data_IF_980262860332
#
_entry.id   IF_980262860332
#
_cell.length_a   1.000
_cell.length_b   1.000
_cell.length_c   1.000
_cell.angle_alpha   90.00
_cell.angle_beta   90.00
_cell.angle_gamma   90.00
#
_symmetry.space_group_name_H-M   'P 1'
#
loop_
_entity.id
_entity.type
_entity.pdbx_description
1 polymer ?
#
# COMPACT_ATOMS: atom_id res chain seq x y z
N UNK A 1 -45.35 -29.56 53.41
CA UNK A 1 -46.00 -27.93 52.34
C UNK A 1 -45.58 -26.89 53.09
N UNK A 2 -45.07 -26.89 54.12
CA UNK A 2 -44.63 -25.28 54.92
C UNK A 2 -43.39 -25.05 54.61
N UNK A 3 -42.40 -26.28 54.33
CA UNK A 3 -41.13 -25.81 54.04
C UNK A 3 -40.72 -25.22 51.95
N UNK A 4 -41.39 -25.16 51.76
CA UNK A 4 -40.98 -24.70 50.26
C UNK A 4 -41.20 -23.00 50.14
N UNK A 5 -41.69 -22.56 50.89
CA UNK A 5 -42.25 -21.24 50.68
C UNK A 5 -41.17 -20.52 51.73
N UNK A 6 -40.32 -20.60 52.72
CA UNK A 6 -39.37 -20.75 53.60
C UNK A 6 -38.15 -20.53 52.67
N UNK A 7 -37.81 -21.24 51.58
CA UNK A 7 -36.61 -21.57 50.68
C UNK A 7 -36.59 -20.78 49.70
N UNK A 8 -37.79 -20.26 49.09
CA UNK A 8 -37.76 -19.58 48.20
C UNK A 8 -37.35 -17.99 48.63
N UNK A 9 -37.98 -17.62 49.59
CA UNK A 9 -37.20 -16.32 50.60
C UNK A 9 -35.82 -15.97 50.78
N UNK A 10 -35.18 -17.04 51.16
CA UNK A 10 -33.93 -16.98 51.00
C UNK A 10 -32.84 -17.16 50.15
N UNK A 11 -33.62 -18.07 49.46
CA UNK A 11 -32.86 -18.42 47.57
C UNK A 11 -32.95 -16.59 47.17
N UNK A 12 -33.55 -15.95 47.40
CA UNK A 12 -33.60 -14.46 47.19
C UNK A 12 -32.66 -13.64 47.91
N UNK A 13 -32.49 -13.55 48.81
CA UNK A 13 -31.42 -12.83 49.81
C UNK A 13 -29.94 -13.53 49.66
N UNK A 14 -29.51 -14.73 49.20
CA UNK A 14 -28.45 -14.96 49.12
C UNK A 14 -28.16 -15.22 47.31
N UNK A 15 -28.79 -15.17 46.54
CA UNK A 15 -28.69 -15.41 45.44
C UNK A 15 -28.46 -16.68 45.12
N UNK A 16 -28.08 -17.82 45.55
CA UNK A 16 -27.62 -18.92 45.10
C UNK A 16 -29.01 -19.96 45.65
N UNK A 17 -29.27 -21.22 44.82
CA UNK A 17 -30.02 -21.89 45.76
C UNK A 17 -29.73 -22.86 46.65
N UNK A 18 -31.01 -22.61 47.67
CA UNK A 18 -30.42 -23.26 48.91
C UNK A 18 -31.01 -25.33 48.73
N UNK A 19 -29.60 -25.49 48.58
CA UNK A 19 -29.81 -27.25 48.20
C UNK A 19 -29.88 -27.59 49.77
N UNK A 20 -31.07 -28.98 49.47
CA UNK A 20 -31.20 -29.22 50.59
C UNK A 20 -30.22 -31.24 50.19
N UNK A 21 -28.66 -30.99 51.29
CA UNK A 21 -28.35 -31.79 51.48
C UNK A 21 -28.56 -33.14 52.72
N UNK A 22 -28.46 -34.25 51.95
CA UNK A 22 -28.93 -35.56 52.87
C UNK A 22 -28.13 -35.81 53.78
N UNK A 23 -27.91 -36.03 55.02
CA UNK A 23 -26.73 -36.09 55.87
C UNK A 23 -26.27 -37.62 55.74
N UNK A 24 -25.35 -37.53 55.36
CA UNK A 24 -24.17 -38.85 54.89
C UNK A 24 -24.31 -39.91 56.29
N UNK A 25 -24.58 -40.58 56.65
CA UNK A 25 -23.78 -41.46 57.47
C UNK A 25 -22.64 -42.05 57.51
N UNK A 26 -21.79 -41.89 58.35
CA UNK A 26 -20.64 -41.88 58.79
C UNK A 26 -20.32 -43.14 59.07
N UNK A 27 -19.76 -44.11 58.82
CA UNK A 27 -18.90 -45.81 59.63
C UNK A 27 -18.08 -45.36 60.93
N UNK A 28 -18.61 -45.52 62.05
CA UNK A 28 -17.74 -45.68 63.20
C UNK A 28 -16.45 -46.23 63.45
N UNK A 29 -15.67 -45.66 63.85
CA UNK A 29 -14.80 -47.51 64.66
C UNK A 29 -15.09 -48.34 64.71
N UNK A 30 -15.82 -48.83 65.56
CA UNK A 30 -16.79 -49.65 65.68
C UNK A 30 -17.61 -50.23 64.96
N UNK A 31 -17.76 -49.98 63.18
CA UNK A 31 -18.94 -50.25 62.65
C UNK A 31 -19.98 -49.69 62.82
N UNK A 32 -20.57 -48.75 63.69
CA UNK A 32 -22.12 -48.32 63.37
C UNK A 32 -22.20 -46.97 62.83
N UNK A 33 -23.29 -46.96 62.23
CA UNK A 33 -23.58 -45.80 61.57
C UNK A 33 -23.88 -44.85 62.09
N UNK A 34 -23.05 -43.64 62.89
CA UNK A 34 -23.16 -42.25 63.44
C UNK A 34 -23.81 -41.73 62.38
N UNK A 35 -24.88 -40.31 62.56
CA UNK A 35 -25.75 -39.38 62.29
C UNK A 35 -24.52 -38.34 62.36
N UNK A 36 -24.10 -37.66 61.27
CA UNK A 36 -23.19 -36.86 61.60
C UNK A 36 -23.14 -35.64 62.90
N UNK A 37 -22.53 -35.15 63.26
CA UNK A 37 -23.18 -34.00 64.22
C UNK A 37 -23.31 -32.57 63.26
N UNK A 38 -23.88 -31.92 64.15
CA UNK A 38 -24.30 -30.90 63.37
C UNK A 38 -23.62 -30.19 62.63
N UNK A 39 -22.73 -29.84 63.80
CA UNK A 39 -21.43 -28.73 63.09
C UNK A 39 -20.37 -29.58 61.84
N UNK A 40 -20.12 -31.17 62.17
CA UNK A 40 -19.45 -31.62 61.08
C UNK A 40 -20.16 -31.39 59.73
N UNK A 41 -21.63 -31.78 60.07
CA UNK A 41 -22.94 -31.18 58.54
C UNK A 41 -22.72 -29.68 58.09
N UNK A 42 -22.60 -28.82 58.91
CA UNK A 42 -22.41 -27.96 58.37
C UNK A 42 -21.22 -27.47 57.89
N UNK A 43 -20.04 -28.09 58.22
CA UNK A 43 -19.19 -27.95 57.06
C UNK A 43 -19.01 -28.83 55.95
N UNK A 44 -19.79 -29.84 55.98
CA UNK A 44 -20.16 -30.74 54.43
C UNK A 44 -20.83 -30.13 53.88
N UNK A 45 -22.20 -29.19 54.17
CA UNK A 45 -22.82 -28.00 53.72
C UNK A 45 -22.26 -27.32 52.87
N UNK A 46 -21.48 -26.63 53.91
CA UNK A 46 -20.42 -25.39 53.08
C UNK A 46 -19.59 -25.89 52.32
N UNK A 47 -18.96 -26.92 52.38
CA UNK A 47 -17.79 -27.73 50.77
C UNK A 47 -18.74 -27.38 49.74
N UNK A 48 -19.52 -28.46 49.85
CA UNK A 48 -20.43 -28.78 48.96
C UNK A 48 -21.50 -27.61 48.26
N UNK A 49 -21.38 -26.32 48.62
CA UNK A 49 -21.92 -25.31 48.24
C UNK A 49 -20.86 -24.89 47.32
N UNK A 50 -19.87 -24.56 48.03
CA UNK A 50 -18.42 -23.94 47.69
C UNK A 50 -18.48 -24.93 45.90
N UNK A 51 -17.76 -26.54 46.13
CA UNK A 51 -17.78 -27.33 45.21
C UNK A 51 -19.22 -27.17 43.60
N UNK A 52 -20.26 -26.64 43.77
CA UNK A 52 -21.38 -26.11 43.09
C UNK A 52 -21.20 -24.84 42.59
N UNK A 53 -20.94 -23.48 43.26
CA UNK A 53 -20.45 -22.81 42.55
C UNK A 53 -19.28 -22.86 42.59
N UNK A 54 -18.28 -23.18 42.12
CA UNK A 54 -17.11 -23.01 41.92
C UNK A 54 -17.39 -23.70 40.46
N UNK A 55 -17.97 -24.59 40.23
CA UNK A 55 -18.62 -25.36 38.91
C UNK A 55 -19.11 -24.56 38.29
N UNK A 56 -20.14 -23.51 38.87
CA UNK A 56 -20.61 -22.86 38.14
C UNK A 56 -19.92 -21.90 37.33
N UNK A 57 -19.17 -21.24 38.51
CA UNK A 57 -18.13 -19.62 37.63
C UNK A 57 -17.58 -20.36 37.42
N UNK A 58 -16.69 -21.79 37.10
CA UNK A 58 -15.68 -22.23 36.01
C UNK A 58 -16.67 -22.29 34.62
N UNK A 59 -17.81 -23.15 34.82
CA UNK A 59 -18.26 -22.74 33.66
C UNK A 59 -18.77 -21.85 32.63
N UNK A 60 -19.38 -20.80 33.73
CA UNK A 60 -19.41 -19.19 33.42
C UNK A 60 -18.29 -18.81 32.72
N UNK A 61 -17.13 -18.51 33.56
CA UNK A 61 -16.03 -18.05 32.82
C UNK A 61 -15.16 -18.55 31.75
N UNK A 62 -15.53 -20.12 31.63
CA UNK A 62 -15.52 -20.49 30.60
C UNK A 62 -16.15 -20.34 29.08
N UNK A 63 -16.82 -20.00 29.18
CA UNK A 63 -18.37 -19.68 28.46
C UNK A 63 -17.57 -18.09 27.57
N UNK A 64 -17.63 -16.95 28.79
CA UNK A 64 -17.33 -15.95 28.76
C UNK A 64 -15.57 -15.40 27.77
N UNK A 65 -14.93 -16.46 28.14
CA UNK A 65 -13.54 -16.32 28.03
C UNK A 65 -13.80 -17.12 26.02
N UNK A 66 -14.42 -18.16 25.78
CA UNK A 66 -14.73 -18.54 24.73
C UNK A 66 -15.45 -17.66 23.81
N UNK A 67 -15.93 -16.98 24.43
CA UNK A 67 -16.87 -15.59 24.05
C UNK A 67 -16.08 -14.76 23.66
N UNK A 68 -15.29 -14.13 23.96
CA UNK A 68 -14.09 -13.34 23.88
C UNK A 68 -13.17 -13.45 22.69
N UNK A 69 -12.85 -14.85 22.90
CA UNK A 69 -11.62 -15.51 22.20
C UNK A 69 -12.67 -15.49 20.60
N UNK A 70 -13.85 -15.40 20.23
CA UNK A 70 -14.33 -15.43 18.95
C UNK A 70 -14.17 -14.34 18.69
N UNK A 71 -14.62 -13.06 19.27
CA UNK A 71 -14.59 -11.72 18.82
C UNK A 71 -13.20 -11.51 18.65
N UNK A 72 -12.36 -11.67 19.31
CA UNK A 72 -11.01 -11.46 19.21
C UNK A 72 -10.45 -11.75 17.88
N UNK A 73 -10.91 -12.78 17.72
CA UNK A 73 -10.56 -13.77 16.15
C UNK A 73 -11.60 -12.91 15.46
N UNK A 74 -12.69 -13.00 15.21
CA UNK A 74 -13.33 -12.14 14.36
C UNK A 74 -12.99 -10.37 14.32
N UNK A 75 -12.67 -9.88 15.18
CA UNK A 75 -11.60 -8.68 15.20
C UNK A 75 -10.27 -8.51 14.54
N UNK A 76 -9.78 -10.06 14.48
CA UNK A 76 -8.27 -9.65 14.02
C UNK A 76 -8.58 -10.43 12.73
N UNK A 77 -9.38 -10.75 12.10
CA UNK A 77 -9.60 -11.06 11.00
C UNK A 77 -10.56 -10.06 10.32
N UNK A 78 -10.99 -9.38 10.21
CA UNK A 78 -11.44 -8.01 9.90
C UNK A 78 -10.64 -7.18 9.73
N UNK A 79 -9.77 -6.59 11.15
CA UNK A 79 -9.15 -6.09 10.95
C UNK A 79 -7.57 -6.22 9.21
N UNK A 80 -7.63 -7.58 9.65
CA UNK A 80 -6.52 -8.17 8.28
C UNK A 80 -7.16 -8.02 7.14
N UNK A 81 -8.42 -8.41 7.50
CA UNK A 81 -9.38 -8.53 5.58
C UNK A 81 -8.96 -6.31 5.12
N UNK A 82 -9.45 -5.44 6.50
CA UNK A 82 -9.57 -3.97 6.31
C UNK A 82 -8.44 -3.82 5.41
N UNK A 83 -7.00 -4.19 6.07
CA UNK A 83 -5.69 -3.91 6.10
C UNK A 83 -5.14 -4.34 4.65
N UNK A 84 -6.05 -5.85 4.17
CA UNK A 84 -5.61 -6.62 2.96
C UNK A 84 -6.13 -4.96 1.82
N UNK A 85 -7.34 -5.47 1.92
CA UNK A 85 -8.26 -4.49 0.84
C UNK A 85 -7.78 -2.92 0.63
N UNK A 86 -7.17 -2.39 1.81
CA UNK A 86 -6.69 -1.08 2.21
C UNK A 86 -5.06 -1.00 1.55
N UNK A 87 -4.13 -2.23 1.35
CA UNK A 87 -2.84 -1.93 0.30
C UNK A 87 -3.39 -2.01 -1.08
N UNK A 88 -4.30 -3.35 -1.13
CA UNK A 88 -4.75 -3.68 -2.18
C UNK A 88 -5.40 -1.76 -3.13
N UNK A 89 -6.30 -1.35 -2.86
CA UNK A 89 -6.58 0.11 -3.04
C UNK A 89 -5.29 0.81 -3.59
N UNK A 90 -4.30 0.72 -2.50
CA UNK A 90 -3.10 1.35 -2.87
C UNK A 90 -2.20 1.19 -3.82
N UNK A 91 -2.52 -0.22 -4.12
CA UNK A 91 -1.59 -0.51 -5.34
C UNK A 91 -2.32 -0.13 -6.53
N UNK A 92 -3.59 -0.44 -6.72
CA UNK A 92 -4.74 -0.09 -7.96
C UNK A 92 -4.35 1.55 -8.04
N UNK A 93 -4.46 2.20 -7.38
CA UNK A 93 -4.46 3.44 -6.98
C UNK A 93 -2.94 4.05 -7.79
N UNK A 94 -1.69 3.82 -6.96
CA UNK A 94 -0.47 3.56 -7.36
C UNK A 94 -0.38 3.06 -9.01
N UNK A 95 -1.20 2.09 -9.27
CA UNK A 95 -0.60 1.30 -10.87
C UNK A 95 -1.69 2.52 -11.90
N UNK A 96 -2.72 3.07 -11.26
CA UNK A 96 -3.49 3.86 -11.78
C UNK A 96 -2.90 5.61 -12.32
N UNK A 97 -2.30 5.99 -11.58
CA UNK A 97 -1.35 7.12 -11.18
C UNK A 97 0.14 6.70 -12.51
N UNK A 98 0.39 5.78 -12.50
CA UNK A 98 1.72 5.27 -13.23
C UNK A 98 0.63 4.89 -14.55
N UNK A 99 0.18 4.48 -14.92
CA UNK A 99 -0.26 4.30 -16.13
C UNK A 99 -0.83 6.13 -16.43
N UNK A 100 -1.43 6.62 -15.64
CA UNK A 100 -1.21 7.97 -16.15
C UNK A 100 -0.19 8.54 -16.63
N UNK A 101 0.31 8.87 -16.10
CA UNK A 101 1.94 9.20 -16.04
C UNK A 101 3.13 8.64 -17.75
N UNK A 102 2.67 7.46 -17.63
CA UNK A 102 3.49 6.87 -18.80
C UNK A 102 2.88 7.10 -20.13
N UNK A 103 0.64 7.55 -20.23
CA UNK A 103 -0.09 8.27 -21.09
C UNK A 103 0.79 9.68 -20.45
N UNK A 104 0.87 10.27 -20.48
CA UNK A 104 1.08 11.99 -20.47
C UNK A 104 2.48 11.69 -21.07
N UNK A 105 3.76 10.61 -20.58
CA UNK A 105 5.05 10.67 -21.30
C UNK A 105 5.09 10.51 -22.83
N UNK A 106 3.70 9.16 -23.02
CA UNK A 106 3.87 8.93 -24.12
C UNK A 106 3.27 10.14 -25.10
N UNK A 107 2.22 10.43 -24.95
CA UNK A 107 1.59 11.63 -25.40
C UNK A 107 2.87 13.11 -26.03
N UNK A 108 3.11 13.54 -24.66
CA UNK A 108 4.80 14.48 -24.52
C UNK A 108 5.71 13.87 -25.71
N UNK A 109 6.23 12.65 -25.68
CA UNK A 109 6.69 12.15 -26.82
C UNK A 109 6.42 12.29 -27.93
N UNK A 110 5.20 11.92 -28.55
CA UNK A 110 4.89 11.76 -29.91
C UNK A 110 4.35 13.16 -30.60
N UNK A 111 3.99 14.43 -29.36
CA UNK A 111 4.49 15.75 -29.86
C UNK A 111 5.71 15.78 -30.04
N UNK A 112 6.73 15.70 -29.24
CA UNK A 112 8.42 16.02 -29.20
C UNK A 112 9.09 15.58 -30.96
N UNK A 113 8.57 13.87 -30.98
CA UNK A 113 8.81 13.40 -32.37
C UNK A 113 8.21 14.00 -33.58
N UNK A 114 6.25 14.37 -33.58
CA UNK A 114 5.51 15.10 -34.87
C UNK A 114 6.38 16.86 -34.92
N UNK A 115 6.69 17.23 -34.15
CA UNK A 115 7.45 18.56 -34.51
C UNK A 115 8.66 18.39 -35.16
N UNK A 116 9.57 17.38 -34.63
CA UNK A 116 10.78 17.27 -35.39
C UNK A 116 11.03 16.62 -36.53
N UNK A 117 9.69 15.67 -36.87
CA UNK A 117 8.90 15.72 -38.29
C UNK A 117 8.75 16.67 -39.11
N UNK A 118 7.85 17.49 -38.57
CA UNK A 118 7.28 18.33 -39.40
C UNK A 118 8.65 19.46 -39.48
N UNK A 119 9.53 19.67 -39.17
CA UNK A 119 10.83 20.73 -39.42
C UNK A 119 12.07 20.20 -40.00
N UNK A 120 11.92 18.68 -40.13
CA UNK A 120 12.86 17.66 -40.69
C UNK A 120 12.07 17.95 -42.33
N UNK A 121 10.64 17.40 -42.29
CA UNK A 121 9.93 18.06 -43.78
C UNK A 121 9.82 19.45 -44.18
N UNK A 122 10.34 20.12 -43.50
CA UNK A 122 10.94 21.74 -44.25
C UNK A 122 9.11 22.23 -44.44
N UNK A 123 8.06 21.64 -43.72
CA UNK A 123 6.64 21.90 -43.25
C UNK A 123 6.89 23.34 -42.83
N UNK A 124 7.34 24.91 -43.33
CA UNK A 124 7.60 25.95 -42.65
C UNK A 124 5.93 25.80 -41.38
N UNK A 125 6.10 26.03 -40.52
CA UNK A 125 4.81 26.52 -39.96
C UNK A 125 4.05 27.78 -40.41
N UNK A 126 3.21 27.61 -40.56
CA UNK A 126 2.39 28.61 -41.13
C UNK A 126 2.21 30.08 -40.20
N UNK A 127 2.65 29.89 -38.94
CA UNK A 127 2.56 30.78 -37.59
C UNK A 127 3.49 31.89 -37.50
N UNK A 128 5.12 31.38 -38.11
CA UNK A 128 5.74 32.75 -37.79
C UNK A 128 6.54 32.85 -36.63
N UNK A 129 6.30 31.80 -35.85
CA UNK A 129 6.54 31.34 -34.74
C UNK A 129 7.52 29.87 -34.52
N UNK A 130 8.60 30.21 -34.12
CA UNK A 130 9.66 29.19 -34.20
C UNK A 130 9.03 28.21 -32.92
N UNK A 131 8.46 26.94 -33.13
CA UNK A 131 7.96 26.21 -32.12
C UNK A 131 8.86 25.30 -32.03
N UNK A 132 10.06 25.56 -30.51
CA UNK A 132 11.37 24.51 -30.80
C UNK A 132 10.78 22.85 -29.77
N UNK A 133 10.65 21.77 -29.92
CA UNK A 133 10.13 21.01 -29.24
C UNK A 133 11.12 20.55 -28.30
N UNK A 134 10.96 21.41 -26.98
CA UNK A 134 12.38 21.16 -25.71
C UNK A 134 11.60 19.28 -25.71
N UNK A 135 12.46 18.70 -25.10
CA UNK A 135 12.87 17.70 -24.73
C UNK A 135 12.72 17.62 -22.87
N UNK A 136 11.31 17.54 -22.79
CA UNK A 136 10.45 18.16 -21.57
C UNK A 136 9.42 17.61 -21.33
N UNK A 137 9.00 16.89 -20.03
CA UNK A 137 7.27 16.65 -20.19
C UNK A 137 6.35 17.83 -20.22
N UNK A 138 6.95 19.45 -20.13
CA UNK A 138 5.81 20.69 -20.33
C UNK A 138 6.19 21.27 -21.46
N UNK A 139 7.25 20.50 -22.37
CA UNK A 139 7.40 20.69 -23.62
C UNK A 139 8.22 22.34 -23.68
N UNK A 140 8.41 22.89 -22.53
CA UNK A 140 8.86 24.05 -22.63
C UNK A 140 10.50 24.64 -21.67
N UNK A 141 11.12 25.71 -22.44
CA UNK A 141 12.36 26.03 -22.02
C UNK A 141 12.59 26.67 -20.45
N UNK A 142 11.90 26.69 -19.63
CA UNK A 142 11.97 27.22 -18.42
C UNK A 142 11.95 26.06 -17.30
N UNK A 143 11.31 24.67 -17.94
CA UNK A 143 11.26 23.09 -17.21
C UNK A 143 13.02 22.97 -17.61
N UNK A 144 13.76 23.44 -18.32
CA UNK A 144 14.87 22.80 -18.93
C UNK A 144 16.05 22.12 -17.95
N UNK A 145 16.06 21.55 -17.04
CA UNK A 145 16.86 20.85 -16.44
C UNK A 145 17.64 19.38 -16.59
N UNK A 146 18.92 19.29 -16.15
CA UNK A 146 19.87 17.69 -16.68
C UNK A 146 18.82 16.69 -16.40
N UNK A 147 18.11 16.23 -15.14
CA UNK A 147 17.05 15.50 -14.32
C UNK A 147 15.66 15.11 -15.65
N UNK A 148 15.40 16.52 -15.62
CA UNK A 148 14.46 16.62 -16.50
C UNK A 148 14.25 16.01 -17.75
N UNK A 149 15.54 16.00 -18.39
CA UNK A 149 15.49 15.52 -19.56
C UNK A 149 16.24 13.83 -19.54
N UNK A 150 16.84 13.74 -18.38
CA UNK A 150 17.04 12.39 -18.67
C UNK A 150 16.06 11.40 -18.10
N UNK A 151 15.13 12.21 -17.25
CA UNK A 151 13.94 11.27 -16.78
C UNK A 151 13.03 11.03 -18.31
N UNK A 152 13.12 12.41 -18.87
CA UNK A 152 11.84 12.27 -20.14
C UNK A 152 12.68 11.17 -21.19
N UNK A 153 13.87 10.89 -21.53
CA UNK A 153 14.45 9.87 -22.31
C UNK A 153 14.27 8.83 -21.71
N UNK A 154 14.64 8.20 -20.55
CA UNK A 154 14.27 7.21 -19.77
C UNK A 154 12.72 6.70 -19.55
N UNK A 155 12.06 8.03 -18.89
CA UNK A 155 11.02 7.38 -19.11
C UNK A 155 10.16 7.18 -20.47
N UNK A 156 10.66 8.08 -21.65
CA UNK A 156 10.16 7.44 -23.29
C UNK A 156 11.19 6.10 -23.47
N UNK A 157 11.81 5.94 -22.95
CA UNK A 157 12.62 4.93 -23.45
C UNK A 157 11.97 3.44 -23.13
N UNK A 158 11.53 3.21 -21.25
CA UNK A 158 11.08 1.96 -20.49
C UNK A 158 9.30 2.75 -21.25
N UNK A 159 8.74 3.50 -21.75
CA UNK A 159 6.79 3.66 -22.18
C UNK A 159 7.26 3.16 -23.53
N UNK A 160 8.35 3.47 -24.84
CA UNK A 160 8.11 2.78 -26.07
C UNK A 160 8.94 1.61 -25.76
N UNK A 161 9.52 0.90 -25.12
CA UNK A 161 10.43 -0.70 -25.36
C UNK A 161 10.09 -1.19 -24.80
N UNK A 162 8.26 -1.02 -23.97
CA UNK A 162 7.08 -1.75 -23.64
C UNK A 162 6.49 -1.90 -24.69
N UNK A 163 6.11 -1.01 -25.68
CA UNK A 163 5.50 -1.28 -26.60
C UNK A 163 5.75 -1.72 -28.00
N UNK A 164 6.90 -1.73 -28.07
CA UNK A 164 8.39 -2.35 -29.59
C UNK A 164 8.77 -3.82 -28.42
N UNK A 165 8.40 -4.78 -28.58
CA UNK A 165 9.70 -5.95 -28.44
C UNK A 165 10.11 -6.40 -29.27
N UNK A 166 10.92 -5.47 -30.03
CA UNK A 166 11.94 -5.46 -31.16
C UNK A 166 13.05 -4.52 -30.75
N UNK A 167 14.05 -5.28 -30.41
CA UNK A 167 15.84 -4.99 -30.03
C UNK A 167 15.64 -2.91 -30.06
N UNK A 168 15.31 -3.23 -28.52
CA UNK A 168 15.66 -1.87 -27.88
C UNK A 168 16.37 -0.89 -28.04
N UNK A 169 16.55 0.03 -29.47
CA UNK A 169 17.72 0.93 -29.42
C UNK A 169 18.35 1.07 -28.44
N UNK A 170 19.31 1.25 -27.80
CA UNK A 170 20.62 1.44 -26.61
C UNK A 170 20.08 2.56 -26.56
N UNK A 171 19.97 3.27 -25.03
CA UNK A 171 19.54 4.72 -24.27
C UNK A 171 20.80 5.56 -25.33
N UNK A 172 21.86 4.62 -25.35
CA UNK A 172 23.11 5.52 -25.84
C UNK A 172 22.65 5.80 -27.27
N UNK A 173 22.42 5.07 -27.94
CA UNK A 173 21.98 5.28 -29.84
C UNK A 173 20.90 5.92 -30.18
N UNK A 174 19.81 6.17 -28.96
CA UNK A 174 19.21 7.66 -28.79
C UNK A 174 19.44 8.78 -29.14
N UNK A 175 20.46 8.92 -27.47
CA UNK A 175 21.13 9.85 -26.93
C UNK A 175 22.02 10.52 -28.66
N UNK A 176 22.51 9.59 -29.02
CA UNK A 176 23.71 9.48 -30.38
C UNK A 176 23.20 10.72 -31.36
N UNK A 177 21.23 10.00 -31.52
CA UNK A 177 20.18 10.32 -32.63
C UNK A 177 20.12 12.38 -32.40
N UNK A 178 20.05 12.16 -31.04
CA UNK A 178 19.32 13.33 -30.36
C UNK A 178 20.37 14.57 -30.29
N UNK A 179 21.69 13.94 -29.93
CA UNK A 179 23.16 15.03 -29.98
C UNK A 179 23.09 15.58 -31.62
N UNK A 180 23.17 14.88 -32.75
CA UNK A 180 22.98 15.28 -33.87
C UNK A 180 22.26 16.34 -34.36
N UNK A 181 21.10 15.87 -33.52
CA UNK A 181 19.56 16.55 -34.12
C UNK A 181 19.66 18.11 -33.33
N UNK A 182 20.49 17.92 -31.82
CA UNK A 182 20.77 18.93 -31.04
C UNK A 182 21.69 20.30 -31.53
N UNK A 183 23.45 19.40 -32.30
CA UNK A 183 23.80 20.60 -32.59
C UNK A 183 23.34 21.62 -32.93
N UNK A 184 24.51 23.07 -32.56
CA UNK A 184 23.79 24.20 -32.71
C UNK A 184 23.80 24.39 -34.46
N UNK A 185 24.89 24.07 -35.14
CA UNK A 185 25.19 23.81 -36.67
C UNK A 185 23.84 23.76 -37.21
N UNK A 186 23.30 22.33 -36.77
CA UNK A 186 22.19 22.31 -37.43
C UNK A 186 20.92 22.06 -37.20
N UNK A 187 20.76 22.96 -35.54
CA UNK A 187 20.08 24.14 -35.43
C UNK A 187 19.71 25.22 -36.14
N UNK A 188 20.66 25.96 -36.58
CA UNK A 188 20.73 27.45 -37.33
C UNK A 188 20.42 26.72 -38.21
N UNK A 189 21.11 25.52 -39.29
CA UNK A 189 20.68 25.05 -40.80
C UNK A 189 19.02 24.88 -40.63
N UNK A 190 18.84 24.17 -39.93
CA UNK A 190 16.90 23.98 -39.82
C UNK A 190 16.60 25.35 -39.46
N UNK A 191 16.14 26.09 -39.12
CA UNK A 191 16.03 27.43 -38.30
C UNK A 191 16.37 28.47 -39.00
N UNK A 192 17.16 28.72 -39.89
CA UNK A 192 17.72 29.98 -40.28
C UNK A 192 18.48 31.04 -39.41
N UNK A 193 19.64 31.60 -39.72
CA UNK A 193 20.32 32.75 -38.86
C UNK A 193 19.66 33.87 -38.43
N UNK A 194 18.58 34.29 -39.18
CA UNK A 194 17.51 35.31 -39.14
C UNK A 194 16.65 35.21 -38.17
N UNK A 195 15.84 33.84 -37.96
CA UNK A 195 14.93 34.42 -36.87
C UNK A 195 14.93 33.76 -36.10
N UNK A 196 16.07 33.03 -35.54
CA UNK A 196 16.54 32.32 -33.95
C UNK A 196 17.00 33.46 -33.00
N UNK A 197 15.90 33.82 -32.08
CA UNK A 197 16.81 34.88 -30.90
C UNK A 197 17.46 34.25 -30.42
N UNK A 198 18.64 34.82 -30.07
CA UNK A 198 19.88 34.57 -29.29
C UNK A 198 19.71 33.37 -27.91
N UNK A 199 18.57 34.21 -27.50
CA UNK A 199 18.11 33.53 -26.57
C UNK A 199 17.35 31.52 -26.78
N UNK A 200 17.10 31.48 -28.00
CA UNK A 200 16.56 30.36 -27.96
C UNK A 200 17.70 29.15 -28.63
N UNK A 201 18.62 30.10 -29.24
CA UNK A 201 19.90 29.12 -29.04
C UNK A 201 21.01 29.10 -27.91
N UNK A 202 20.88 29.83 -27.38
CA UNK A 202 21.38 29.40 -25.60
C UNK A 202 20.45 28.53 -25.25
N UNK A 203 19.41 28.36 -25.03
CA UNK A 203 18.73 27.08 -24.93
C UNK A 203 18.98 26.14 -25.58
N UNK A 204 19.43 25.70 -26.96
CA UNK A 204 19.29 24.64 -28.05
C UNK A 204 20.90 24.08 -27.18
N UNK A 205 21.67 25.18 -27.33
CA UNK A 205 23.47 24.90 -26.46
C UNK A 205 22.88 24.52 -25.30
N UNK A 206 22.54 24.73 -24.16
CA UNK A 206 22.26 24.22 -22.91
C UNK A 206 21.75 22.78 -22.91
N UNK A 207 20.58 22.47 -23.81
CA UNK A 207 19.76 21.54 -23.87
C UNK A 207 21.09 20.34 -24.30
N UNK A 208 21.94 20.61 -25.74
CA UNK A 208 22.99 19.59 -26.40
C UNK A 208 24.43 19.73 -25.63
N UNK A 209 24.60 20.57 -24.23
CA UNK A 209 25.79 20.29 -23.41
C UNK A 209 25.07 19.13 -22.57
N UNK A 210 24.10 19.24 -21.93
CA UNK A 210 23.53 17.98 -21.16
C UNK A 210 23.67 16.77 -21.61
N UNK A 211 22.58 16.60 -23.30
CA UNK A 211 22.91 15.63 -24.17
C UNK A 211 24.12 15.03 -23.94
N UNK A 212 24.96 15.48 -24.34
CA UNK A 212 26.42 15.35 -24.65
C UNK A 212 27.12 15.05 -23.13
N UNK A 213 26.96 15.18 -21.96
CA UNK A 213 27.43 14.83 -20.73
C UNK A 213 26.65 13.84 -20.21
N UNK A 214 25.36 13.64 -20.43
CA UNK A 214 24.31 12.35 -20.61
C UNK A 214 24.75 11.09 -20.95
N UNK A 215 25.37 11.24 -22.80
CA UNK A 215 26.08 10.47 -23.48
C UNK A 215 27.52 9.71 -22.28
N UNK A 216 28.11 10.90 -22.46
CA UNK A 216 29.61 10.93 -21.80
C UNK A 216 29.30 9.76 -20.45
N UNK A 217 28.64 10.00 -19.73
CA UNK A 217 28.32 8.95 -18.66
C UNK A 217 27.55 7.92 -19.14
N UNK A 218 26.47 7.87 -19.98
CA UNK A 218 26.44 6.30 -20.23
C UNK A 218 27.41 5.44 -20.82
N UNK A 219 28.11 6.33 -21.41
CA UNK A 219 29.43 5.56 -21.84
C UNK A 219 30.39 4.97 -21.31
N UNK A 220 30.72 5.80 -20.08
CA UNK A 220 31.72 5.85 -18.86
C UNK A 220 31.23 4.70 -17.83
N UNK A 221 30.05 4.46 -17.87
CA UNK A 221 29.12 3.47 -16.85
C UNK A 221 28.83 2.12 -17.88
N UNK A 222 28.83 2.37 -18.69
CA UNK A 222 28.66 0.84 -19.67
C UNK A 222 30.58 0.14 -20.02
N UNK A 223 31.57 1.33 -18.96
CA UNK A 223 32.95 0.20 -19.27
C UNK A 223 33.37 0.56 -17.92
N UNK A 224 32.30 0.04 -16.78
CA UNK A 224 32.83 0.14 -15.40
C UNK A 224 32.22 -1.26 -15.29
#
# INVERSE_FOLDING_TARGET
MADDEGAAYWEGVYGQPIHLYERPKVENEKGELEIMTDEEYAEYVRRKMYEKTDEYLEKEGKRIKKERERDRKQEEEDRAEWQRRERERLLLEKERRSRKNIERIKKAWAIYTGIWDDITKKERPKSGRIEVPWPVESGRRKDVSKEAIESFFKSALETNGVANGSESKSYADILRLERVRWHPDKALQRWGRETISDDILQGITAVFQIIDSLWAEEREGEKR
#
